data_IF_016866953267
#
_entry.id   IF_016866953267
#
_cell.length_a   1.000
_cell.length_b   1.000
_cell.length_c   1.000
_cell.angle_alpha   90.00
_cell.angle_beta   90.00
_cell.angle_gamma   90.00
#
_symmetry.space_group_name_H-M   'P 1'
#
loop_
_entity.id
_entity.type
_entity.pdbx_description
1 polymer ?
#
# COMPACT_ATOMS: atom_id res chain seq x y z
N UNK A 1 -15.61 -0.10 4.60
CA UNK A 1 -14.58 -0.09 3.57
C UNK A 1 -14.89 -0.78 2.65
N UNK A 2 -14.53 -0.40 1.58
CA UNK A 2 -15.04 -1.00 0.00
C UNK A 2 -13.47 -1.60 -0.29
N UNK A 3 -13.68 -3.12 -0.50
CA UNK A 3 -12.92 -3.86 -1.01
C UNK A 3 -12.83 -4.26 -2.47
N UNK A 4 -11.85 -4.49 -3.09
CA UNK A 4 -11.92 -4.55 -4.86
C UNK A 4 -10.64 -5.73 -5.20
N UNK A 5 -10.94 -6.20 -5.78
CA UNK A 5 -10.31 -7.33 -6.43
C UNK A 5 -9.73 -7.33 -8.03
N UNK A 6 -8.95 -7.72 -8.45
CA UNK A 6 -8.45 -8.27 -9.91
C UNK A 6 -7.95 -9.33 -10.20
N UNK A 7 -8.98 -10.61 -10.93
CA UNK A 7 -8.22 -11.73 -10.92
C UNK A 7 -7.37 -11.04 -12.65
N UNK A 8 -5.64 -11.80 -12.00
CA UNK A 8 -4.81 -12.02 -13.34
C UNK A 8 -3.76 -12.80 -12.87
N UNK A 9 -3.12 -13.47 -13.71
CA UNK A 9 -2.28 -14.37 -13.96
C UNK A 9 -1.03 -13.81 -13.28
N UNK A 10 -0.48 -12.79 -13.41
CA UNK A 10 0.85 -12.61 -12.80
C UNK A 10 0.42 -10.71 -12.20
N UNK A 11 1.56 -10.27 -11.59
CA UNK A 11 1.32 -9.13 -11.40
C UNK A 11 1.63 -7.94 -12.58
N UNK A 12 1.17 -6.47 -13.10
CA UNK A 12 1.80 -5.70 -13.67
C UNK A 12 3.03 -4.68 -13.35
N UNK A 13 3.94 -5.09 -13.85
CA UNK A 13 5.10 -4.71 -13.80
C UNK A 13 5.18 -3.18 -13.63
N UNK A 14 4.35 -1.97 -13.98
CA UNK A 14 4.06 -0.89 -13.48
C UNK A 14 2.99 -0.60 -12.51
N UNK A 15 2.36 -1.23 -12.42
CA UNK A 15 1.46 -0.83 -11.26
C UNK A 15 0.20 -1.78 -10.19
N UNK A 16 1.01 -3.22 -10.49
CA UNK A 16 0.85 -4.30 -9.66
C UNK A 16 -0.78 -4.54 -10.11
N UNK A 17 -1.55 -3.84 -10.56
CA UNK A 17 -3.16 -3.91 -10.93
C UNK A 17 -2.67 -3.30 -12.40
N UNK A 18 -3.55 -3.84 -13.68
CA UNK A 18 -4.11 -3.43 -14.69
C UNK A 18 -4.23 -1.93 -14.90
N UNK A 19 -3.92 -1.24 -15.99
CA UNK A 19 -4.02 0.50 -15.93
C UNK A 19 -5.67 0.85 -16.01
N UNK A 20 -6.37 -0.07 -16.68
CA UNK A 20 -7.74 0.20 -16.21
C UNK A 20 -8.35 -0.28 -14.84
N UNK A 21 -8.01 -1.16 -14.22
CA UNK A 21 -8.12 -0.79 -12.81
C UNK A 21 -7.62 0.43 -11.84
N UNK A 22 -6.42 1.01 -12.30
CA UNK A 22 -6.03 1.85 -11.71
C UNK A 22 -6.84 2.95 -11.77
N UNK A 23 -7.23 3.26 -12.90
CA UNK A 23 -8.47 4.08 -13.62
C UNK A 23 -9.76 4.18 -12.33
N UNK A 24 -9.96 3.35 -12.54
CA UNK A 24 -10.90 2.45 -11.81
C UNK A 24 -11.27 3.10 -10.20
N UNK A 25 -9.64 2.98 -10.17
CA UNK A 25 -9.57 3.22 -7.87
C UNK A 25 -9.13 4.52 -7.90
N UNK A 26 -8.50 5.32 -9.05
CA UNK A 26 -8.68 7.04 -9.07
C UNK A 26 -10.47 7.23 -8.86
N UNK A 27 -10.88 7.03 -9.71
CA UNK A 27 -12.30 7.49 -9.86
C UNK A 27 -13.34 7.24 -8.21
N UNK A 28 -12.94 5.98 -7.60
CA UNK A 28 -13.54 5.23 -6.69
C UNK A 28 -12.39 6.36 -5.34
N UNK A 29 -11.41 6.72 -5.58
CA UNK A 29 -10.99 7.28 -4.30
C UNK A 29 -11.48 8.96 -4.16
N UNK A 30 -11.76 9.87 -5.35
CA UNK A 30 -12.37 10.40 -5.52
C UNK A 30 -13.51 10.32 -4.93
N UNK A 31 -14.28 10.16 -5.44
CA UNK A 31 -15.95 9.47 -4.73
C UNK A 31 -15.77 9.32 -3.69
N UNK A 32 -15.22 8.21 -2.65
CA UNK A 32 -15.26 8.11 -1.47
C UNK A 32 -14.38 8.81 -0.62
N UNK A 33 -13.46 9.68 -1.24
CA UNK A 33 -12.71 10.42 -0.49
C UNK A 33 -11.50 9.72 0.21
N UNK A 34 -11.31 8.43 -0.60
CA UNK A 34 -10.24 8.10 0.19
C UNK A 34 -8.89 8.49 0.35
N UNK A 35 -8.18 8.65 1.41
CA UNK A 35 -6.65 9.15 1.59
C UNK A 35 -5.58 8.09 1.83
N UNK A 36 -6.10 7.08 1.94
CA UNK A 36 -5.20 5.89 1.74
C UNK A 36 -5.62 4.66 1.06
N UNK A 37 -5.10 3.99 0.18
CA UNK A 37 -5.19 2.87 -0.55
C UNK A 37 -4.35 1.39 -0.06
N UNK A 38 -4.57 0.36 0.66
CA UNK A 38 -4.01 -0.32 0.96
C UNK A 38 -4.06 -1.87 -0.47
N UNK A 39 -2.85 -2.19 -0.46
CA UNK A 39 -2.78 -3.00 -1.38
C UNK A 39 -2.40 -4.29 -0.64
N UNK A 40 -3.28 -5.53 -0.44
CA UNK A 40 -3.14 -6.71 0.31
C UNK A 40 -1.57 -7.57 -0.21
N UNK A 41 -1.08 -7.04 -1.36
CA UNK A 41 0.41 -8.39 -1.35
C UNK A 41 1.42 -6.82 -1.55
N UNK A 42 2.88 -7.71 -1.10
CA UNK A 42 3.84 -5.91 -1.31
C UNK A 42 3.74 -5.84 -2.70
N UNK A 43 4.61 -4.67 -2.54
CA UNK A 43 4.57 -3.75 -4.01
C UNK A 43 6.34 -3.47 -4.50
N UNK A 44 6.64 -3.29 -5.33
CA UNK A 44 7.97 -2.84 -5.74
C UNK A 44 7.90 -1.11 -5.21
N UNK A 45 8.99 -0.64 -5.07
CA UNK A 45 8.98 0.55 -5.05
C UNK A 45 8.78 1.24 -6.06
N UNK A 46 8.79 0.80 -7.12
CA UNK A 46 8.59 1.59 -8.30
C UNK A 46 6.93 1.27 -8.76
N UNK A 47 6.29 0.30 -8.31
CA UNK A 47 4.87 0.09 -8.58
C UNK A 47 4.55 1.17 -7.84
N UNK A 48 4.83 1.29 -6.10
CA UNK A 48 4.06 2.29 -5.18
C UNK A 48 4.32 3.42 -5.79
N UNK A 49 5.27 3.66 -6.41
CA UNK A 49 5.46 5.43 -6.57
C UNK A 49 4.62 5.72 -7.92
N UNK A 50 4.78 4.83 -8.78
CA UNK A 50 3.62 4.66 -9.85
C UNK A 50 2.08 5.20 -9.89
N UNK A 51 1.76 4.05 -8.85
CA UNK A 51 0.26 4.09 -7.92
C UNK A 51 0.36 5.61 -7.49
N UNK A 52 0.70 6.04 -6.49
CA UNK A 52 0.70 7.27 -5.96
C UNK A 52 1.01 8.69 -6.86
N UNK A 53 1.75 8.49 -8.02
CA UNK A 53 1.68 9.72 -9.02
C UNK A 53 0.63 9.52 -9.30
N UNK A 54 -0.21 8.30 -10.23
CA UNK A 54 -1.27 8.20 -10.65
C UNK A 54 -2.31 8.42 -10.17
N UNK A 55 -2.81 8.14 -8.75
CA UNK A 55 -3.61 8.13 -7.72
C UNK A 55 -3.91 9.47 -7.11
N UNK A 56 -2.89 9.90 -7.00
CA UNK A 56 -2.35 10.66 -5.63
C UNK A 56 -3.25 10.62 -4.46
N UNK A 57 -3.43 9.70 -3.88
CA UNK A 57 -3.70 9.39 -2.77
C UNK A 57 -2.36 8.29 -2.04
N UNK A 58 -1.92 8.20 -0.80
CA UNK A 58 -0.98 7.45 -0.05
C UNK A 58 -1.50 6.20 -0.43
N UNK A 59 -0.43 5.11 -0.87
CA UNK A 59 -0.34 3.56 -1.14
C UNK A 59 0.39 3.24 0.21
N UNK A 60 -0.27 2.20 0.58
CA UNK A 60 0.55 1.19 1.66
C UNK A 60 0.17 -0.06 0.55
N UNK A 61 1.46 -1.12 0.96
CA UNK A 61 1.23 -2.24 1.09
C UNK A 61 1.14 -2.89 2.06
N UNK A 62 1.21 -4.68 1.96
CA UNK A 62 0.66 -5.81 3.21
C UNK A 62 2.20 -5.43 4.10
N UNK A 63 2.75 -4.94 4.08
CA UNK A 63 4.05 -5.05 5.01
C UNK A 63 4.35 -3.82 5.75
N UNK A 64 3.94 -2.87 5.10
CA UNK A 64 4.40 -1.62 5.22
C UNK A 64 3.11 -1.44 7.07
N UNK A 65 1.86 -2.08 6.62
CA UNK A 65 0.80 -2.22 7.09
C UNK A 65 1.12 -2.96 8.52
N UNK A 66 1.79 -3.69 7.91
CA UNK A 66 1.85 -4.78 9.28
C UNK A 66 3.24 -3.93 10.07
N UNK A 67 4.10 -3.21 9.45
CA UNK A 67 5.25 -2.48 10.32
C UNK A 67 4.12 -1.43 11.02
N UNK A 68 3.34 -0.60 10.72
CA UNK A 68 2.54 0.41 11.53
C UNK A 68 1.86 -0.30 12.40
N UNK A 69 1.45 -1.43 12.17
CA UNK A 69 0.24 -2.33 13.12
C UNK A 69 1.53 -2.52 14.25
N UNK A 70 2.42 -2.56 14.10
CA UNK A 70 3.74 -3.11 14.93
C UNK A 70 3.86 -1.41 15.99
N UNK A 71 4.31 -0.79 15.36
CA UNK A 71 4.47 0.29 15.78
C UNK A 71 3.53 1.10 16.64
N UNK A 72 2.44 0.82 16.37
CA UNK A 72 1.41 1.21 17.16
C UNK A 72 1.18 0.56 19.05
N UNK A 73 1.49 -0.90 18.94
CA UNK A 73 1.67 -1.88 19.63
C UNK A 73 3.44 -1.67 20.78
N UNK A 74 3.93 -1.43 19.94
CA UNK A 74 5.66 -1.72 20.67
C UNK A 74 5.15 -0.29 21.94
N UNK A 75 5.38 -1.41 23.35
CA UNK A 75 5.57 -0.42 24.10
C UNK A 75 6.76 -0.62 25.27
N UNK A 76 7.58 -1.82 25.20
CA UNK A 76 8.96 -1.42 25.44
C UNK A 76 9.85 -0.84 24.41
N UNK A 77 11.17 -0.19 25.23
CA UNK A 77 12.05 0.41 24.30
C UNK A 77 12.87 -0.74 23.32
N UNK A 78 12.53 -1.97 23.49
CA UNK A 78 13.30 -2.76 22.70
C UNK A 78 12.39 -3.04 21.53
N UNK A 79 10.83 -3.16 21.69
CA UNK A 79 10.48 -3.82 20.69
C UNK A 79 10.34 -2.50 19.54
N UNK A 80 10.16 -0.81 20.38
CA UNK A 80 10.45 0.34 19.81
C UNK A 80 11.52 0.69 18.48
N UNK A 81 12.49 -0.41 19.23
CA UNK A 81 13.87 -0.14 18.44
C UNK A 81 13.74 -1.45 17.31
N UNK A 82 12.97 -2.82 17.62
CA UNK A 82 12.74 -3.14 16.63
C UNK A 82 11.91 -2.91 15.90
N UNK A 83 11.58 -2.06 15.63
CA UNK A 83 9.85 -1.75 14.55
C UNK A 83 11.12 -0.67 13.51
N UNK A 84 11.66 0.14 14.46
CA UNK A 84 12.08 1.17 13.73
C UNK A 84 13.18 0.53 13.02
N UNK A 85 14.30 -0.43 13.36
CA UNK A 85 14.98 -1.04 12.56
C UNK A 85 14.24 -1.61 11.04
N UNK A 86 12.91 -2.35 11.32
CA UNK A 86 12.43 -3.17 10.15
C UNK A 86 12.22 -1.67 9.11
N UNK A 87 11.56 -0.45 9.82
CA UNK A 87 10.95 0.55 9.00
C UNK A 87 12.18 0.57 8.55
N UNK A 88 13.75 0.67 8.41
CA UNK A 88 14.57 1.25 7.61
C UNK A 88 15.24 0.33 7.28
N UNK A 89 14.81 -1.01 7.11
CA UNK A 89 15.58 -1.81 6.14
C UNK A 89 14.45 -2.07 4.53
N UNK A 90 13.35 -1.88 4.97
CA UNK A 90 11.96 -1.61 4.11
C UNK A 90 12.01 -0.75 3.42
#
# INVERSE_FOLDING_TARGET
MTKIVQNRSLPDKTFYVGKGKVDELLNLSRETKADLIIFDDELTPTQQRNLEEKIRVKIIDRTQLILDIFAKRAYSAAGKLQVELAQLTY
#
